data_IF_006094725568
#
_entry.id   IF_006094725568
#
_cell.length_a   1.000
_cell.length_b   1.000
_cell.length_c   1.000
_cell.angle_alpha   90.00
_cell.angle_beta   90.00
_cell.angle_gamma   90.00
#
_symmetry.space_group_name_H-M   'P 1'
#
loop_
_entity.id
_entity.type
_entity.pdbx_description
1 polymer ?
#
# COMPACT_ATOMS: atom_id res chain seq x y z
N UNK A 1 4.63 6.61 9.82
CA UNK A 1 3.62 5.80 8.79
C UNK A 1 3.06 6.43 8.40
N UNK A 2 2.37 7.22 8.32
CA UNK A 2 1.76 8.63 7.67
C UNK A 2 3.14 9.32 6.61
N UNK A 3 4.19 9.54 6.89
CA UNK A 3 5.31 9.76 6.00
C UNK A 3 6.12 8.97 5.06
N UNK A 4 5.88 7.49 5.83
CA UNK A 4 6.19 6.51 4.46
C UNK A 4 4.41 6.56 3.61
N UNK A 5 3.94 5.90 3.69
CA UNK A 5 2.61 6.67 2.72
C UNK A 5 2.73 8.08 1.97
N UNK A 6 3.43 9.09 2.73
CA UNK A 6 3.22 10.37 1.66
C UNK A 6 3.99 10.19 0.33
N UNK A 7 5.17 9.52 1.15
CA UNK A 7 6.58 9.21 -0.16
C UNK A 7 6.55 8.52 -1.01
N UNK A 8 5.58 7.10 -1.03
CA UNK A 8 5.11 6.36 -1.72
C UNK A 8 4.35 6.84 -2.97
N UNK A 9 3.08 7.94 -2.32
CA UNK A 9 2.63 8.66 -3.24
C UNK A 9 3.35 9.73 -3.81
N UNK A 10 4.44 10.40 -3.64
CA UNK A 10 5.38 11.13 -4.56
C UNK A 10 5.97 10.11 -4.97
N UNK A 11 6.58 8.79 -5.09
CA UNK A 11 7.13 8.21 -5.96
C UNK A 11 6.10 7.72 -7.20
N UNK A 12 4.95 7.71 -6.51
CA UNK A 12 4.00 7.53 -8.07
C UNK A 12 4.03 8.20 -8.66
N UNK A 13 3.60 9.75 -8.07
CA UNK A 13 3.50 11.15 -8.93
C UNK A 13 4.86 10.83 -10.00
N UNK A 14 5.74 10.96 -10.00
CA UNK A 14 7.11 10.92 -10.75
C UNK A 14 7.08 9.73 -11.84
N UNK A 15 6.47 8.36 -11.57
CA UNK A 15 6.59 7.34 -12.75
C UNK A 15 6.01 7.18 -13.60
N UNK A 16 4.58 7.95 -13.72
CA UNK A 16 4.36 8.67 -15.39
C UNK A 16 5.68 9.14 -16.28
N UNK A 17 6.52 10.12 -15.85
CA UNK A 17 7.01 11.36 -15.87
C UNK A 17 8.76 10.80 -16.96
N UNK A 18 8.90 9.45 -16.24
CA UNK A 18 10.07 8.92 -16.64
C UNK A 18 10.01 8.01 -18.09
N UNK A 19 10.80 7.71 -18.77
CA UNK A 19 11.48 6.75 -19.73
C UNK A 19 11.68 5.64 -19.02
N UNK A 20 11.31 4.33 -19.53
CA UNK A 20 11.70 3.23 -19.21
C UNK A 20 13.30 2.73 -19.04
N UNK A 21 13.75 2.98 -17.90
CA UNK A 21 15.27 2.87 -17.73
C UNK A 21 15.64 2.90 -15.99
N UNK A 22 16.76 2.83 -15.67
CA UNK A 22 17.34 2.80 -14.66
C UNK A 22 16.91 3.81 -13.17
N UNK A 23 16.30 4.72 -13.68
CA UNK A 23 15.57 5.88 -12.85
C UNK A 23 14.30 5.32 -12.60
N UNK A 24 13.57 4.67 -13.62
CA UNK A 24 12.23 3.70 -13.03
C UNK A 24 12.60 2.51 -11.89
N UNK A 25 13.88 1.62 -12.77
CA UNK A 25 14.23 0.96 -11.33
C UNK A 25 14.89 1.53 -10.28
N UNK A 26 15.18 2.54 -10.27
CA UNK A 26 15.43 3.07 -8.85
C UNK A 26 14.00 3.69 -7.95
N UNK A 27 13.20 3.89 -8.08
CA UNK A 27 11.83 4.20 -8.09
C UNK A 27 11.41 3.13 -7.36
N UNK A 28 11.00 2.30 -8.42
CA UNK A 28 10.55 0.91 -7.53
C UNK A 28 11.42 0.43 -6.60
N UNK A 29 12.47 0.33 -6.80
CA UNK A 29 13.31 -0.43 -5.47
C UNK A 29 12.72 0.49 -4.03
N UNK A 30 13.00 1.80 -4.72
CA UNK A 30 12.78 2.91 -3.14
C UNK A 30 11.11 2.99 -2.95
N UNK A 31 10.46 2.39 -3.39
CA UNK A 31 8.99 2.26 -3.20
C UNK A 31 8.98 0.24 -2.50
N UNK A 32 9.88 -0.58 -3.06
CA UNK A 32 9.70 -1.93 -2.30
C UNK A 32 10.26 -1.70 -0.41
N UNK A 33 11.22 -0.73 -0.45
CA UNK A 33 11.96 -0.98 0.77
C UNK A 33 11.23 0.03 1.43
N UNK A 34 10.13 0.65 0.87
CA UNK A 34 9.20 1.77 1.81
C UNK A 34 7.98 0.67 2.49
N UNK A 35 8.30 -0.36 1.37
CA UNK A 35 6.66 -1.07 1.59
C UNK A 35 7.13 -1.93 2.96
N UNK A 36 8.59 -2.42 2.52
CA UNK A 36 9.10 -3.59 3.76
C UNK A 36 8.97 -2.75 4.74
N UNK A 37 9.50 -1.41 4.95
CA UNK A 37 9.83 -0.65 6.43
C UNK A 37 8.30 -0.36 7.04
N UNK A 38 7.32 -0.09 6.24
CA UNK A 38 5.78 -0.72 6.50
C UNK A 38 5.74 -1.81 7.64
N UNK A 39 5.90 -2.90 6.93
CA UNK A 39 5.93 -4.25 7.01
C UNK A 39 6.45 -4.13 8.08
N UNK A 40 7.38 -4.26 8.56
CA UNK A 40 8.47 -4.51 9.59
C UNK A 40 7.57 -3.64 11.12
N UNK A 41 7.47 -2.53 10.58
CA UNK A 41 6.39 -1.73 11.64
C UNK A 41 5.36 -2.25 12.14
N UNK A 42 4.86 -2.72 11.26
CA UNK A 42 3.17 -3.23 11.53
C UNK A 42 3.27 -4.62 12.23
N UNK A 43 4.23 -5.21 12.12
CA UNK A 43 4.76 -6.75 12.84
C UNK A 43 6.01 -5.96 13.98
N UNK A 44 6.52 -5.47 14.22
CA UNK A 44 6.72 -4.48 15.99
C UNK A 44 5.47 -4.19 16.68
N UNK A 45 4.48 -3.34 15.92
CA UNK A 45 3.30 -3.22 16.66
C UNK A 45 2.24 -3.69 17.21
N UNK A 46 2.29 -5.22 16.22
CA UNK A 46 1.06 -5.83 16.14
C UNK A 46 0.74 -6.97 17.20
N UNK A 47 0.13 -7.65 18.07
CA UNK A 47 0.36 -8.83 18.91
C UNK A 47 0.82 -9.51 18.27
N UNK A 48 1.25 -10.57 18.34
CA UNK A 48 1.78 -12.54 17.98
C UNK A 48 0.52 -13.01 17.81
N UNK A 49 0.35 -13.53 16.46
CA UNK A 49 -1.14 -13.54 15.92
C UNK A 49 -1.38 -15.43 16.74
N UNK A 50 -2.53 -15.79 16.82
CA UNK A 50 -2.65 -17.19 17.59
C UNK A 50 -2.37 -17.89 16.57
N UNK A 51 -1.67 -19.28 16.52
CA UNK A 51 -1.15 -20.02 15.34
C UNK A 51 -2.50 -20.57 14.56
N UNK A 52 -3.79 -20.47 14.77
CA UNK A 52 -4.39 -21.09 14.22
C UNK A 52 -5.63 -20.06 13.53
N UNK A 53 -4.78 -18.18 13.33
CA UNK A 53 -6.14 -17.23 12.85
C UNK A 53 -5.56 -17.33 11.45
N UNK A 54 -6.67 -16.52 10.91
CA UNK A 54 -6.66 -16.96 8.76
C UNK A 54 -5.13 -16.06 8.77
N UNK A 55 -4.68 -16.52 7.53
CA UNK A 55 -3.64 -15.62 6.70
C UNK A 55 -4.20 -15.25 5.61
N UNK A 56 -3.71 -13.60 5.64
CA UNK A 56 -3.89 -12.73 4.57
C UNK A 56 -3.14 -12.89 3.67
N UNK A 57 -3.67 -12.54 2.44
CA UNK A 57 -2.94 -12.36 1.06
C UNK A 57 -1.76 -11.86 0.80
N UNK A 58 -1.95 -10.55 1.07
CA UNK A 58 -0.85 -9.20 1.10
C UNK A 58 -0.55 -8.62 2.53
N UNK A 59 0.65 -8.08 2.07
CA UNK A 59 1.36 -7.24 3.53
C UNK A 59 0.63 -5.99 3.41
N UNK A 60 0.54 -5.35 4.44
CA UNK A 60 0.04 -3.86 4.70
C UNK A 60 1.06 -2.83 3.74
N UNK A 61 1.81 -2.96 3.40
CA UNK A 61 2.41 -2.12 3.05
C UNK A 61 2.43 -2.63 1.47
N UNK A 62 2.33 -3.65 0.71
CA UNK A 62 1.63 -3.82 -0.48
C UNK A 62 -0.12 -2.91 -0.52
N UNK A 63 -0.85 -2.88 0.41
CA UNK A 63 -2.46 -2.13 0.61
C UNK A 63 -2.06 -0.95 0.83
N UNK A 64 -1.00 -0.64 0.97
CA UNK A 64 -0.68 0.72 1.01
C UNK A 64 -0.01 1.24 0.06
N UNK A 65 0.92 0.74 -0.46
CA UNK A 65 1.17 1.18 -1.87
C UNK A 65 0.09 1.21 -2.84
N UNK A 66 -0.85 0.22 -3.37
CA UNK A 66 -1.95 0.52 -3.68
C UNK A 66 -2.34 1.48 -3.45
N UNK A 67 -3.18 1.54 -2.26
CA UNK A 67 -4.08 3.25 -2.06
C UNK A 67 -3.14 4.57 -2.65
N UNK A 68 -1.78 4.55 -2.26
CA UNK A 68 -0.80 5.57 -3.01
C UNK A 68 -1.19 6.11 -3.95
N UNK A 69 -1.01 4.69 -5.19
CA UNK A 69 -1.35 4.46 -6.41
C UNK A 69 -2.37 4.86 -6.96
N UNK A 70 -3.29 4.15 -6.11
CA UNK A 70 -4.78 4.82 -6.39
C UNK A 70 -5.16 6.65 -6.41
N UNK A 71 -4.87 6.99 -5.02
CA UNK A 71 -4.90 8.27 -5.06
C UNK A 71 -4.42 9.06 -6.19
N UNK A 72 -2.82 8.68 -6.68
CA UNK A 72 -2.46 9.70 -7.82
C UNK A 72 -3.35 9.13 -8.78
N UNK A 73 -4.09 8.12 -8.99
CA UNK A 73 -4.41 7.61 -10.49
C UNK A 73 -5.80 8.72 -10.36
N UNK A 74 -6.63 8.21 -9.22
CA UNK A 74 -7.88 9.54 -9.20
C UNK A 74 -7.93 10.83 -9.35
N UNK A 75 -6.78 11.78 -8.57
CA UNK A 75 -6.53 13.07 -8.21
C UNK A 75 -5.34 13.36 -9.22
N UNK A 76 -4.71 12.49 -10.31
CA UNK A 76 -4.02 13.11 -10.97
C UNK A 76 -4.05 12.76 -12.61
N UNK A 77 -4.24 11.59 -12.87
CA UNK A 77 -4.71 10.49 -13.77
C UNK A 77 -6.00 10.93 -14.77
N UNK A 78 -6.84 10.65 -13.79
CA UNK A 78 -7.98 10.86 -14.46
C UNK A 78 -8.65 12.27 -13.87
N UNK A 79 -8.26 13.25 -13.36
CA UNK A 79 -8.33 14.56 -12.96
C UNK A 79 -9.89 15.23 -13.95
N UNK A 80 -9.49 15.22 -14.99
CA UNK A 80 -10.24 15.58 -16.26
C UNK A 80 -11.34 14.96 -16.53
N UNK A 81 -11.15 13.48 -16.21
CA UNK A 81 -12.76 12.89 -17.25
C UNK A 81 -13.38 12.46 -15.71
N UNK A 82 -14.54 12.73 -15.97
CA UNK A 82 -15.57 12.75 -14.78
C UNK A 82 -15.83 11.32 -14.63
N UNK A 83 -15.89 10.55 -15.14
CA UNK A 83 -16.28 9.18 -15.60
C UNK A 83 -14.79 8.24 -15.12
N UNK A 84 -14.20 8.49 -15.61
CA UNK A 84 -12.93 7.71 -15.10
C UNK A 84 -12.47 8.00 -13.83
N UNK A 85 -12.29 9.37 -13.21
CA UNK A 85 -12.22 10.01 -11.73
C UNK A 85 -13.40 9.44 -11.43
N UNK A 86 -14.52 9.41 -11.37
CA UNK A 86 -15.14 8.20 -10.53
C UNK A 86 -15.05 6.94 -10.14
N UNK A 87 -14.70 6.29 -11.21
CA UNK A 87 -14.33 4.76 -10.97
C UNK A 87 -13.29 5.10 -10.34
N UNK A 88 -12.03 5.45 -10.46
CA UNK A 88 -11.06 5.65 -9.53
C UNK A 88 -11.04 6.09 -7.98
N UNK A 89 -11.72 7.00 -7.90
CA UNK A 89 -12.39 7.18 -6.81
C UNK A 89 -13.20 6.09 -5.72
N UNK A 90 -14.04 5.47 -6.41
CA UNK A 90 -14.77 4.24 -6.30
C UNK A 90 -13.81 3.17 -5.72
N UNK A 91 -12.72 2.68 -6.56
CA UNK A 91 -12.08 1.94 -6.11
C UNK A 91 -10.90 2.11 -5.30
N UNK A 92 -10.42 3.64 -4.76
CA UNK A 92 -9.84 3.93 -3.85
C UNK A 92 -10.49 3.74 -2.48
N UNK A 93 -11.61 4.26 -2.39
CA UNK A 93 -12.77 3.75 -1.31
C UNK A 93 -12.80 2.79 -0.67
N UNK A 94 -13.03 1.82 -2.12
CA UNK A 94 -13.00 0.26 -1.75
C UNK A 94 -11.62 -0.24 -1.07
N UNK A 95 -10.85 0.25 -1.66
CA UNK A 95 -9.32 -0.47 -0.74
C UNK A 95 -9.11 0.28 0.57
N UNK A 96 -9.40 1.14 0.64
CA UNK A 96 -9.42 1.91 2.04
C UNK A 96 -10.30 1.55 2.88
N UNK A 97 -11.50 1.04 2.90
CA UNK A 97 -12.56 0.45 3.71
C UNK A 97 -11.88 -1.17 4.02
N UNK A 98 -11.50 -2.35 3.00
CA UNK A 98 -10.51 -3.14 3.10
C UNK A 98 -9.86 -3.02 3.69
N UNK A 99 -8.61 -1.87 3.43
CA UNK A 99 -7.36 -1.49 4.84
C UNK A 99 -7.68 -1.15 6.02
N UNK A 100 -8.70 -0.42 6.78
CA UNK A 100 -9.43 -0.23 7.49
C UNK A 100 -9.57 -1.65 8.54
N UNK A 101 -10.86 -2.57 7.61
CA UNK A 101 -11.09 -3.59 8.54
C UNK A 101 -9.98 -4.64 8.43
N UNK A 102 -9.13 -4.92 7.68
CA UNK A 102 -7.39 -5.73 7.71
C UNK A 102 -7.12 -4.93 8.87
N UNK A 103 -6.54 -4.24 9.26
CA UNK A 103 -5.85 -3.00 10.22
C UNK A 103 -6.77 -3.45 11.35
N UNK A 104 -7.93 -3.39 11.38
CA UNK A 104 -8.59 -3.87 13.23
C UNK A 104 -8.23 -5.12 13.35
N UNK A 105 -8.57 -6.62 12.30
CA UNK A 105 -8.28 -7.22 12.47
C UNK A 105 -6.67 -7.79 12.95
N UNK A 106 -5.71 -7.43 12.24
CA UNK A 106 -4.29 -7.42 12.56
C UNK A 106 -4.39 -6.85 14.00
N UNK A 107 -4.67 -5.54 14.76
CA UNK A 107 -4.22 -4.89 15.77
C UNK A 107 -5.33 -5.78 16.97
N UNK A 108 -5.99 -6.48 16.53
CA UNK A 108 -6.73 -7.62 17.47
C UNK A 108 -5.99 -8.83 17.53
N UNK A 109 -4.77 -9.26 16.26
CA UNK A 109 -4.09 -10.47 17.32
C UNK A 109 -4.98 -11.48 15.75
N UNK A 110 -6.31 -11.55 15.02
CA UNK A 110 -7.11 -12.22 14.53
C UNK A 110 -7.19 -12.78 13.33
N UNK A 111 -6.17 -12.09 12.96
CA UNK A 111 -5.50 -11.80 11.39
C UNK A 111 -3.99 -12.03 11.27
N UNK A 112 -3.20 -13.27 10.69
CA UNK A 112 -1.69 -13.23 10.28
C UNK A 112 -1.66 -12.76 8.80
N UNK A 113 -0.71 -11.44 9.24
CA UNK A 113 -0.05 -11.11 7.42
C UNK A 113 1.17 -11.81 6.99
N UNK A 114 1.31 -12.11 6.17
CA UNK A 114 2.24 -12.51 5.12
C UNK A 114 3.75 -12.21 5.60
N UNK A 115 4.53 -12.90 5.87
CA UNK A 115 5.77 -12.32 6.37
C UNK A 115 6.93 -12.69 5.09
N UNK A 116 7.13 -11.37 4.57
CA UNK A 116 8.37 -11.16 3.05
C UNK A 116 9.38 -11.32 4.17
N UNK A 117 9.62 -11.36 5.00
CA UNK A 117 11.28 -11.36 5.45
C UNK A 117 11.34 -13.51 6.04
N UNK A 118 12.28 -13.95 5.08
CA UNK A 118 12.92 -14.95 5.49
C UNK A 118 14.23 -15.23 6.31
N UNK A 119 14.09 -15.50 7.88
CA UNK A 119 15.69 -15.06 8.32
C UNK A 119 16.92 -15.97 7.81
#
# INVERSE_FOLDING_TARGET
>A
MLEAAAELATLHHQLPTLPQGPETSEINRQRADLMLSIDRFVLFVTPIPQGSTPLHTETIGTIIDRLAWHCTDAYLTHAEDDHAHGMAVLLLHALADSYEALAEEVTRGIRRLPTTFHP
#
